data_IF_481979884411
#
_entry.id   IF_481979884411
#
_cell.length_a   1.000
_cell.length_b   1.000
_cell.length_c   1.000
_cell.angle_alpha   90.00
_cell.angle_beta   90.00
_cell.angle_gamma   90.00
#
_symmetry.space_group_name_H-M   'P 1'
#
loop_
_entity.id
_entity.type
_entity.pdbx_description
1 polymer ?
#
# COMPACT_ATOMS: atom_id res chain seq x y z
N UNK A 1 -5.94 9.83 31.92
CA UNK A 1 -4.78 9.26 31.38
C UNK A 1 -4.60 7.73 31.43
N UNK A 2 -4.93 6.57 30.71
CA UNK A 2 -5.05 7.40 29.04
C UNK A 2 -5.53 5.39 28.58
N UNK A 3 -6.52 5.36 28.42
CA UNK A 3 -7.17 3.85 27.86
C UNK A 3 -6.87 3.89 26.11
N UNK A 4 -6.78 5.17 25.83
CA UNK A 4 -6.32 5.82 24.35
C UNK A 4 -5.22 5.98 23.99
N UNK A 5 -3.56 5.36 25.05
CA UNK A 5 -2.67 5.15 24.83
C UNK A 5 -2.67 3.57 24.39
N UNK A 6 -3.16 2.53 25.08
CA UNK A 6 -3.29 1.48 24.73
C UNK A 6 -3.96 0.99 23.52
N UNK A 7 -4.99 1.28 23.43
CA UNK A 7 -5.61 1.37 21.68
C UNK A 7 -4.80 1.54 20.78
N UNK A 8 -4.10 2.46 21.09
CA UNK A 8 -2.90 3.26 19.88
C UNK A 8 -1.78 1.76 19.28
N UNK A 9 -1.14 1.02 20.53
CA UNK A 9 -0.24 0.73 20.15
C UNK A 9 -0.71 -0.91 19.34
N UNK A 10 -1.43 -1.40 19.78
CA UNK A 10 -2.47 -2.47 18.97
C UNK A 10 -2.93 -2.28 18.06
N UNK A 11 -3.04 -0.91 17.32
CA UNK A 11 -3.66 -0.72 16.05
C UNK A 11 -2.41 -0.36 15.22
N UNK A 12 -1.54 0.23 15.53
CA UNK A 12 -0.92 1.14 14.59
C UNK A 12 0.27 0.09 13.89
N UNK A 13 1.05 -1.35 14.89
CA UNK A 13 1.72 -2.38 13.83
C UNK A 13 2.68 -2.38 14.70
N UNK A 14 4.13 -2.90 14.17
CA UNK A 14 5.31 -3.10 14.14
C UNK A 14 6.14 -2.09 13.19
N UNK A 15 6.86 -1.22 13.24
CA UNK A 15 7.71 -0.39 12.23
C UNK A 15 8.32 -1.45 11.85
N UNK A 16 8.24 -1.54 9.82
CA UNK A 16 8.96 -2.69 9.19
C UNK A 16 9.76 -1.45 8.11
N UNK A 17 10.99 -2.08 7.96
CA UNK A 17 11.88 -0.99 7.52
C UNK A 17 11.81 -1.62 5.84
N UNK A 18 11.56 -0.77 5.03
CA UNK A 18 11.73 -1.03 3.44
C UNK A 18 13.82 -1.65 3.27
N UNK A 19 13.92 -2.91 2.89
CA UNK A 19 14.62 -3.75 2.35
C UNK A 19 15.59 -2.69 1.57
N UNK A 20 16.55 -2.50 1.96
CA UNK A 20 18.13 -1.49 0.93
C UNK A 20 18.24 -1.61 -0.45
N UNK A 21 17.57 -3.03 -0.96
CA UNK A 21 17.49 -3.28 -2.45
C UNK A 21 16.96 -2.46 -3.02
N UNK A 22 15.41 -2.64 -2.51
CA UNK A 22 14.13 -1.70 -3.01
C UNK A 22 14.07 -0.29 -2.90
N UNK A 23 15.29 0.05 -1.89
CA UNK A 23 15.17 1.59 -2.00
C UNK A 23 15.80 1.76 -2.33
N UNK A 24 17.21 1.56 -2.80
CA UNK A 24 17.77 1.31 -3.88
C UNK A 24 17.05 1.76 -5.52
N UNK A 25 16.34 0.94 -5.90
CA UNK A 25 16.03 0.97 -7.61
C UNK A 25 15.22 1.84 -7.61
N UNK A 26 14.22 1.25 -5.69
CA UNK A 26 12.55 2.69 -5.52
C UNK A 26 13.13 3.74 -4.54
N UNK A 27 13.91 4.59 -5.02
CA UNK A 27 14.10 5.81 -4.11
C UNK A 27 12.63 6.35 -3.38
N UNK A 28 11.49 6.17 -4.06
CA UNK A 28 9.94 6.99 -3.95
C UNK A 28 9.13 5.92 -2.75
N UNK A 29 9.68 4.78 -2.39
CA UNK A 29 9.42 3.83 -1.58
C UNK A 29 9.87 4.56 -0.16
N UNK A 30 11.30 5.15 0.06
CA UNK A 30 11.70 5.14 1.00
C UNK A 30 11.42 6.72 1.84
N UNK A 31 10.30 7.51 1.25
CA UNK A 31 9.30 8.55 1.43
C UNK A 31 8.13 7.98 1.83
N UNK A 32 7.79 6.74 2.11
CA UNK A 32 6.61 6.47 2.93
C UNK A 32 7.06 5.84 4.39
N UNK A 33 6.00 5.73 5.11
CA UNK A 33 6.10 4.38 6.54
C UNK A 33 5.60 3.34 6.20
N UNK A 34 6.16 2.32 6.84
CA UNK A 34 5.72 1.03 6.55
C UNK A 34 6.00 0.06 7.63
N UNK A 35 4.60 -0.58 8.23
CA UNK A 35 4.07 -1.09 9.23
C UNK A 35 3.74 -2.58 9.21
N UNK A 36 3.93 -3.29 9.88
CA UNK A 36 3.63 -4.88 9.33
C UNK A 36 2.71 -5.24 10.78
N UNK A 37 1.71 -5.72 10.74
CA UNK A 37 0.42 -6.03 11.41
C UNK A 37 -0.44 -4.93 11.78
N UNK A 38 -0.87 -5.26 13.15
CA UNK A 38 -2.04 -3.82 13.57
C UNK A 38 -3.57 -4.11 13.35
N UNK A 39 -4.53 -3.98 13.83
CA UNK A 39 -5.44 -4.12 13.37
C UNK A 39 -6.62 -3.39 12.19
N UNK A 40 -5.57 -2.14 11.60
CA UNK A 40 -6.26 -1.57 10.54
C UNK A 40 -6.33 -2.31 9.26
N UNK A 41 -5.64 -3.48 9.28
CA UNK A 41 -5.09 -4.21 8.14
C UNK A 41 -6.34 -5.19 8.21
N UNK A 42 -6.97 -5.41 9.35
CA UNK A 42 -7.93 -6.79 9.73
C UNK A 42 -8.89 -5.77 9.30
N UNK A 43 -9.80 -4.33 9.90
CA UNK A 43 -10.67 -3.68 9.72
C UNK A 43 -10.96 -3.30 7.96
N UNK A 44 -9.68 -2.99 8.03
CA UNK A 44 -10.19 -2.14 6.11
C UNK A 44 -10.64 -3.45 5.09
N UNK A 45 -9.62 -4.93 5.48
CA UNK A 45 -10.30 -5.76 4.73
C UNK A 45 -11.74 -6.18 4.83
N UNK A 46 -12.39 -5.97 6.30
CA UNK A 46 -13.78 -6.17 6.58
C UNK A 46 -14.77 -5.12 6.01
N UNK A 47 -14.32 -4.05 6.05
CA UNK A 47 -14.97 -2.52 4.96
C UNK A 47 -15.44 -3.25 3.57
N UNK A 48 -14.44 -4.15 2.97
CA UNK A 48 -14.25 -4.03 1.77
C UNK A 48 -15.20 -5.32 1.25
N UNK A 49 -15.80 -6.31 2.15
CA UNK A 49 -16.09 -7.46 2.04
C UNK A 49 -14.85 -8.76 1.85
N UNK A 50 -13.86 -8.38 2.25
CA UNK A 50 -12.59 -9.47 1.95
C UNK A 50 -12.33 -9.80 2.92
N UNK A 51 -12.51 -11.40 2.93
CA UNK A 51 -11.84 -12.04 4.06
C UNK A 51 -9.98 -11.53 4.88
N UNK A 52 -9.44 -11.01 3.96
CA UNK A 52 -7.81 -10.48 4.36
C UNK A 52 -7.33 -9.83 3.05
N UNK A 53 -7.37 -8.27 3.15
CA UNK A 53 -6.04 -7.73 2.40
C UNK A 53 -4.68 -7.38 3.10
N UNK A 54 -3.61 -7.61 1.55
CA UNK A 54 -2.60 -7.92 1.41
C UNK A 54 -1.59 -7.02 2.20
N UNK A 55 -2.08 -5.67 2.33
CA UNK A 55 -1.80 -4.44 2.39
C UNK A 55 -2.70 -3.58 2.56
N UNK A 56 -2.97 -2.13 3.32
CA UNK A 56 -3.73 -1.16 3.62
C UNK A 56 -2.75 0.23 3.59
N UNK A 57 -3.01 1.42 3.28
CA UNK A 57 -2.75 2.17 3.01
C UNK A 57 -3.77 3.23 3.48
N UNK A 58 -2.72 3.95 4.66
CA UNK A 58 -3.65 5.13 4.95
C UNK A 58 -2.94 6.50 4.97
N UNK A 59 -3.43 7.34 4.33
CA UNK A 59 -2.12 8.60 4.40
C UNK A 59 -1.36 8.21 3.62
N UNK A 60 0.49 8.51 4.54
CA UNK A 60 1.42 7.72 4.24
C UNK A 60 1.88 6.78 4.81
N UNK A 61 1.50 5.83 5.38
CA UNK A 61 1.50 4.68 6.06
C UNK A 61 1.16 3.64 5.41
N UNK A 62 1.97 2.87 5.09
CA UNK A 62 1.39 1.24 4.37
C UNK A 62 1.59 0.71 5.78
N UNK A 63 0.36 -0.30 6.06
CA UNK A 63 0.67 -1.74 7.15
C UNK A 63 0.24 -2.57 6.12
N UNK A 64 1.02 -3.63 6.58
CA UNK A 64 1.18 -4.85 5.52
C UNK A 64 0.69 -6.16 6.81
N UNK A 65 -0.12 -7.29 6.11
CA UNK A 65 -0.52 -8.18 6.79
C UNK A 65 0.60 -9.00 7.56
N UNK A 66 0.40 -9.40 8.80
CA UNK A 66 1.92 -9.96 9.32
C UNK A 66 2.20 -11.46 8.34
N UNK A 67 1.36 -12.07 7.59
CA UNK A 67 2.36 -12.90 6.35
C UNK A 67 2.33 -12.72 5.34
N UNK A 68 2.50 -11.62 4.84
CA UNK A 68 2.53 -10.84 3.50
C UNK A 68 3.72 -10.90 3.14
N UNK A 69 4.42 -11.25 1.70
CA UNK A 69 5.48 -11.31 1.15
C UNK A 69 5.37 -9.44 0.67
N UNK A 70 6.52 -8.56 0.91
CA UNK A 70 6.31 -6.86 0.56
C UNK A 70 7.24 -7.11 -0.16
N UNK A 71 7.07 -7.71 -1.66
CA UNK A 71 7.43 -7.79 -2.60
C UNK A 71 7.19 -6.37 -3.58
N UNK A 72 8.17 -5.71 -4.32
CA UNK A 72 8.33 -4.56 -5.29
C UNK A 72 7.11 -4.29 -5.70
N UNK A 73 5.78 -4.77 -6.25
CA UNK A 73 4.78 -4.35 -7.41
C UNK A 73 4.01 -4.46 -6.12
N UNK A 74 3.96 -5.06 -5.61
CA UNK A 74 2.28 -5.10 -3.68
C UNK A 74 3.57 -3.53 -3.31
N UNK A 75 4.50 -3.15 -2.71
CA UNK A 75 4.65 -2.08 -2.41
C UNK A 75 4.39 -0.62 -3.30
N UNK A 76 4.86 -0.68 -4.69
CA UNK A 76 4.94 0.60 -5.46
C UNK A 76 3.16 0.42 -5.58
N UNK A 77 2.24 -0.74 -5.70
CA UNK A 77 0.76 -0.63 -5.91
C UNK A 77 0.05 0.33 -4.26
N UNK A 78 0.72 0.01 -3.23
CA UNK A 78 0.59 0.23 -2.50
C UNK A 78 1.48 1.94 -2.32
N UNK A 79 2.28 2.21 -2.42
CA UNK A 79 2.75 3.58 -3.01
C UNK A 79 1.89 4.67 -3.66
N UNK A 80 1.21 3.78 -4.76
CA UNK A 80 0.36 4.63 -5.74
C UNK A 80 -1.11 5.36 -4.89
N UNK A 81 -1.61 4.09 -3.88
CA UNK A 81 -2.64 4.72 -2.88
C UNK A 81 -2.15 5.76 -2.45
N UNK A 82 -0.78 6.19 -1.36
CA UNK A 82 -0.33 7.03 -1.03
C UNK A 82 -0.59 8.26 -1.95
N UNK A 83 0.25 8.37 -3.01
CA UNK A 83 -0.25 9.31 -4.26
C UNK A 83 -2.06 9.83 -4.27
N UNK A 84 -2.91 8.19 -4.71
CA UNK A 84 -4.12 9.07 -4.69
C UNK A 84 -4.70 9.62 -3.57
N UNK A 85 -4.54 9.19 -2.24
CA UNK A 85 -4.67 9.61 -1.28
C UNK A 85 -4.22 11.24 -0.81
N UNK A 86 -3.14 12.03 -1.24
CA UNK A 86 -2.13 12.86 -1.29
C UNK A 86 -2.80 13.85 -2.32
N UNK A 87 -3.46 13.36 -3.20
CA UNK A 87 -4.14 13.95 -4.49
C UNK A 87 -5.37 14.15 -4.02
N UNK A 88 -5.99 13.51 -3.31
CA UNK A 88 -7.71 13.91 -2.90
C UNK A 88 -8.09 13.39 -2.00
N UNK A 89 -7.91 14.34 -0.42
CA UNK A 89 -8.65 13.68 1.10
C UNK A 89 -9.73 12.83 0.85
N UNK A 90 -10.77 13.12 -0.05
CA UNK A 90 -11.73 12.50 -0.49
C UNK A 90 -11.44 11.29 -0.83
N UNK A 91 -10.31 10.44 -0.98
CA UNK A 91 -10.25 9.26 -1.88
C UNK A 91 -10.89 7.70 -1.24
N UNK A 92 -10.92 8.08 0.24
CA UNK A 92 -11.21 6.54 0.77
C UNK A 92 -12.64 6.31 0.78
N UNK A 93 -13.47 7.56 0.61
CA UNK A 93 -14.89 7.83 0.46
C UNK A 93 -15.26 7.36 -1.03
N UNK A 94 -14.36 7.77 -2.09
CA UNK A 94 -15.00 7.40 -3.75
C UNK A 94 -13.97 6.24 -3.98
N UNK A 95 -12.86 6.09 -3.29
CA UNK A 95 -12.47 4.21 -3.45
C UNK A 95 -13.84 3.32 -2.47
N UNK A 96 -14.55 3.51 -1.92
CA UNK A 96 -15.56 2.74 -1.50
C UNK A 96 -16.95 2.79 -1.77
N UNK A 97 -17.17 4.46 -2.17
CA UNK A 97 -17.80 4.09 -3.25
C UNK A 97 -18.02 3.27 -4.42
N UNK A 98 -16.82 3.28 -4.94
CA UNK A 98 -16.48 2.71 -6.21
C UNK A 98 -16.37 0.99 -6.12
N UNK A 99 -15.81 0.64 -4.94
CA UNK A 99 -15.81 -0.62 -4.62
C UNK A 99 -17.41 -1.12 -4.57
N UNK A 100 -18.05 -0.56 -4.00
CA UNK A 100 -19.60 -0.83 -3.97
C UNK A 100 -20.34 -1.10 -5.44
N UNK A 101 -19.91 0.06 -6.34
CA UNK A 101 -20.38 0.22 -7.62
C UNK A 101 -20.10 -0.74 -8.71
N UNK A 102 -19.11 -1.03 -8.22
CA UNK A 102 -17.67 -1.89 -9.79
C UNK A 102 -17.15 -3.47 -9.07
N UNK A 103 -17.41 -3.40 -7.70
CA UNK A 103 -16.41 -4.42 -6.83
C UNK A 103 -15.06 -4.43 -6.94
N UNK A 104 -14.22 -4.97 -5.87
CA UNK A 104 -13.22 -4.09 -5.56
C UNK A 104 -12.46 -4.36 -6.68
N UNK A 105 -12.06 -5.99 -7.36
CA UNK A 105 -11.23 -5.67 -9.00
C UNK A 105 -11.31 -4.57 -9.77
N UNK A 106 -12.54 -3.82 -9.90
CA UNK A 106 -12.22 -3.25 -10.97
C UNK A 106 -12.92 -1.55 -10.90
N UNK A 107 -11.99 -1.54 -9.43
CA UNK A 107 -12.42 -0.08 -8.68
C UNK A 107 -11.20 0.14 -10.04
N UNK A 108 -11.00 1.64 -10.36
CA UNK A 108 -10.80 2.57 -11.26
C UNK A 108 -8.89 2.47 -9.97
N UNK A 109 -9.10 3.07 -8.85
CA UNK A 109 -7.91 3.09 -8.20
C UNK A 109 -6.98 2.08 -8.07
N UNK A 110 -7.68 0.78 -7.76
CA UNK A 110 -6.95 -0.32 -7.45
C UNK A 110 -6.50 -0.51 -9.52
N UNK A 111 -6.92 -0.70 -10.35
CA UNK A 111 -6.55 -0.38 -12.08
C UNK A 111 -5.53 0.52 -12.05
N UNK A 112 -5.89 1.75 -11.62
CA UNK A 112 -3.89 2.59 -11.75
C UNK A 112 -3.46 2.28 -10.99
N UNK A 113 -3.76 1.67 -9.56
CA UNK A 113 -2.24 1.19 -8.53
C UNK A 113 -1.79 -0.12 -9.42
N UNK A 114 -2.30 -1.04 -9.91
CA UNK A 114 -1.96 -2.12 -10.93
C UNK A 114 -0.77 -1.70 -11.96
N UNK A 115 -1.53 -0.60 -12.54
CA UNK A 115 -0.90 0.03 -14.13
C UNK A 115 0.17 0.72 -13.27
N UNK A 116 0.31 1.34 -12.45
CA UNK A 116 1.44 2.22 -11.59
C UNK A 116 3.23 1.27 -11.42
N UNK A 117 2.22 -0.01 -10.71
CA UNK A 117 3.20 -0.58 -10.30
C UNK A 117 3.94 -1.67 -11.68
N UNK A 118 3.49 -1.84 -12.56
CA UNK A 118 4.04 -2.83 -13.92
C UNK A 118 4.85 -1.79 -14.39
N UNK A 119 4.03 -0.39 -14.46
CA UNK A 119 5.09 0.44 -15.25
C UNK A 119 6.32 0.79 -14.85
N UNK A 120 6.48 0.37 -13.47
CA UNK A 120 7.70 1.41 -12.54
C UNK A 120 8.66 -0.18 -12.68
N UNK A 121 8.30 -1.50 -12.63
CA UNK A 121 8.81 -3.01 -12.78
C UNK A 121 9.20 -2.84 -14.28
N UNK A 122 8.45 -2.26 -15.61
CA UNK A 122 9.14 -2.59 -16.65
C UNK A 122 9.80 -1.28 -16.88
N UNK A 123 10.24 -0.55 -16.40
CA UNK A 123 10.72 1.11 -16.51
C UNK A 123 12.50 0.01 -15.79
N UNK A 124 12.76 -0.95 -14.74
CA UNK A 124 13.80 -1.32 -14.18
C UNK A 124 14.20 -2.18 -14.84
N UNK A 125 13.18 -3.59 -15.37
CA UNK A 125 13.90 -4.41 -16.54
C UNK A 125 14.21 -3.83 -17.43
N UNK A 126 13.88 -2.34 -18.06
CA UNK A 126 14.27 -2.22 -19.80
C UNK A 126 15.80 -1.25 -19.15
N UNK A 127 15.87 -1.11 -18.30
CA UNK A 127 16.95 -0.17 -17.73
C UNK A 127 18.34 -0.88 -17.40
N UNK A 128 18.05 -1.72 -17.01
CA UNK A 128 18.86 -2.97 -16.78
C UNK A 128 19.44 -3.84 -17.83
N UNK A 129 17.91 -4.37 -18.86
CA UNK A 129 19.14 -4.45 -19.86
C UNK A 129 19.73 -3.75 -20.84
N UNK A 130 19.51 -2.71 -20.57
CA UNK A 130 20.77 -1.24 -21.06
C UNK A 130 22.30 -0.98 -20.88
N UNK A 131 22.28 -1.49 -19.39
CA UNK A 131 23.48 -0.99 -19.02
C UNK A 131 24.13 -2.43 -19.02
N UNK A 132 24.28 -3.51 -19.44
CA UNK A 132 25.09 -4.17 -20.17
C UNK A 132 25.44 -4.57 -21.65
N UNK A 133 25.85 -3.31 -21.92
CA UNK A 133 26.69 -3.03 -23.45
C UNK A 133 27.77 -1.51 -23.34
#
# INVERSE_FOLDING_TARGET
MGLFALIRASIIGEPWHLPTQLANHFPDLAAVSYRRGGLAVRVGGWVLGQRTAAAITLWNTVFLAPNTLATAELLLHELRHVYQFEASRAFPILYLWESLRRGYSHNRFEVDARAFAEARLSTLSSGLRRGDT
#
